data_IF_192093014157
#
_entry.id   IF_192093014157
#
_cell.length_a   1.000
_cell.length_b   1.000
_cell.length_c   1.000
_cell.angle_alpha   90.00
_cell.angle_beta   90.00
_cell.angle_gamma   90.00
#
_symmetry.space_group_name_H-M   'P 1'
#
loop_
_entity.id
_entity.type
_entity.pdbx_description
1 polymer ?
#
# COMPACT_ATOMS: atom_id res chain seq x y z
N UNK A 1 -21.38 13.67 -10.04
CA UNK A 1 -20.86 13.23 -8.60
C UNK A 1 -21.91 12.22 -7.93
N UNK A 2 -21.54 11.46 -7.48
CA UNK A 2 -22.33 10.14 -7.26
C UNK A 2 -22.85 11.30 -5.41
N UNK A 3 -24.01 10.63 -4.74
CA UNK A 3 -24.82 11.77 -4.18
C UNK A 3 -23.49 11.54 -2.74
N UNK A 4 -22.79 11.27 -2.69
CA UNK A 4 -21.89 11.20 -1.06
C UNK A 4 -20.92 11.88 -1.40
N UNK A 5 -20.16 12.60 -2.15
CA UNK A 5 -19.53 13.51 -2.27
C UNK A 5 -17.97 12.68 -2.89
N UNK A 6 -18.33 11.90 -3.57
CA UNK A 6 -17.58 10.90 -4.80
C UNK A 6 -17.33 11.52 -5.64
N UNK A 7 -15.55 12.01 -5.98
CA UNK A 7 -15.56 12.32 -7.72
C UNK A 7 -15.43 10.65 -8.32
N UNK A 8 -15.80 11.03 -9.36
CA UNK A 8 -15.48 9.80 -10.52
C UNK A 8 -15.19 10.76 -12.29
N UNK A 9 -13.98 10.50 -12.91
CA UNK A 9 -14.07 10.95 -13.68
C UNK A 9 -14.78 10.49 -14.99
N UNK A 10 -15.31 11.39 -15.58
CA UNK A 10 -16.01 10.81 -16.53
C UNK A 10 -15.59 9.21 -17.89
N UNK A 11 -14.05 9.28 -17.47
CA UNK A 11 -13.62 7.86 -17.82
C UNK A 11 -13.32 6.83 -16.98
N UNK A 12 -13.49 7.00 -15.50
CA UNK A 12 -13.17 6.22 -14.47
C UNK A 12 -14.62 5.49 -14.49
N UNK A 13 -14.35 4.22 -13.66
CA UNK A 13 -15.33 3.57 -13.57
C UNK A 13 -15.37 2.97 -11.81
N UNK A 14 -16.95 3.49 -11.59
CA UNK A 14 -16.70 3.04 -9.92
C UNK A 14 -17.89 2.06 -9.60
N UNK A 15 -17.93 0.36 -9.67
CA UNK A 15 -18.85 -0.03 -9.19
C UNK A 15 -19.12 -0.45 -7.73
N UNK A 16 -18.08 -0.04 -6.98
CA UNK A 16 -18.78 -0.19 -5.31
C UNK A 16 -19.56 0.89 -4.87
N UNK A 17 -20.48 0.19 -4.27
CA UNK A 17 -21.19 0.87 -2.86
C UNK A 17 -20.26 1.20 -1.51
N UNK A 18 -18.94 0.96 -1.61
CA UNK A 18 -18.09 0.96 -0.16
C UNK A 18 -17.37 1.77 -0.41
N UNK A 19 -17.21 3.48 -0.65
CA UNK A 19 -16.39 4.37 -1.16
C UNK A 19 -16.85 5.86 -0.55
N UNK A 20 -15.73 5.90 0.47
CA UNK A 20 -16.47 6.95 1.53
C UNK A 20 -15.79 8.56 0.56
N UNK A 21 -16.24 8.98 1.52
CA UNK A 21 -16.41 10.71 0.60
C UNK A 21 -14.98 11.33 1.00
N UNK A 22 -15.21 12.29 -0.36
CA UNK A 22 -13.73 13.34 -0.77
C UNK A 22 -13.20 12.25 -1.42
N UNK A 23 -13.20 10.47 -1.51
CA UNK A 23 -12.24 9.74 -2.24
C UNK A 23 -12.64 10.59 -3.74
N UNK A 24 -11.50 10.77 -4.58
CA UNK A 24 -11.23 10.58 -6.22
C UNK A 24 -11.03 9.68 -6.82
N UNK A 25 -11.54 9.10 -7.85
CA UNK A 25 -11.46 7.99 -8.93
C UNK A 25 -10.81 8.88 -9.99
N UNK A 26 -10.09 8.63 -11.08
CA UNK A 26 -9.88 9.34 -11.92
C UNK A 26 -9.88 8.49 -13.25
N UNK A 27 -9.02 9.32 -14.15
CA UNK A 27 -9.76 9.12 -15.91
C UNK A 27 -8.74 7.10 -15.87
N UNK A 28 -9.70 6.25 -16.46
CA UNK A 28 -9.11 5.10 -16.31
C UNK A 28 -9.50 3.88 -15.89
N UNK A 29 -9.08 4.75 -14.46
CA UNK A 29 -9.16 3.90 -13.08
C UNK A 29 -10.96 2.96 -12.93
N UNK A 30 -10.29 1.79 -12.57
CA UNK A 30 -11.49 0.72 -12.20
C UNK A 30 -11.59 0.45 -10.61
N UNK A 31 -12.60 0.94 -9.83
CA UNK A 31 -13.34 0.22 -8.69
C UNK A 31 -14.13 -0.35 -8.74
N UNK A 32 -13.39 -2.31 -9.02
CA UNK A 32 -15.16 -3.15 -8.85
C UNK A 32 -16.10 -2.88 -8.02
N UNK A 33 -16.89 -3.73 -8.15
CA UNK A 33 -17.88 -4.02 -7.21
C UNK A 33 -17.44 -4.96 -5.84
N UNK A 34 -17.79 -4.56 -4.96
CA UNK A 34 -17.46 -5.54 -3.52
C UNK A 34 -16.11 -5.02 -3.15
N UNK A 35 -15.19 -4.15 -3.57
CA UNK A 35 -14.48 -3.19 -3.81
C UNK A 35 -14.62 -2.39 -1.81
N UNK A 36 -13.99 -2.12 -0.92
CA UNK A 36 -13.91 -0.95 0.16
C UNK A 36 -12.70 0.09 0.05
N UNK A 37 -13.32 1.02 -0.16
CA UNK A 37 -12.33 1.80 0.15
C UNK A 37 -13.13 3.03 0.67
N UNK A 38 -11.73 3.70 1.78
CA UNK A 38 -12.03 4.85 2.89
C UNK A 38 -12.36 6.26 2.05
N UNK A 39 -12.25 7.23 2.90
CA UNK A 39 -12.37 8.37 2.83
C UNK A 39 -11.43 9.05 2.21
N UNK A 40 -11.47 10.23 1.44
CA UNK A 40 -10.04 11.37 1.13
C UNK A 40 -9.19 10.34 0.06
N UNK A 41 -9.56 9.66 -0.46
CA UNK A 41 -8.79 8.70 -1.36
C UNK A 41 -8.50 9.16 -2.91
N UNK A 42 -7.19 8.92 -3.21
CA UNK A 42 -7.08 9.38 -4.53
C UNK A 42 -6.64 8.12 -5.17
N UNK A 43 -7.57 7.43 -6.14
CA UNK A 43 -7.26 6.45 -7.05
C UNK A 43 -7.16 7.22 -8.65
N UNK A 44 -5.44 7.05 -8.49
CA UNK A 44 -4.73 7.76 -9.82
C UNK A 44 -5.45 7.21 -11.02
N UNK A 45 -5.11 7.76 -12.42
CA UNK A 45 -5.39 7.06 -13.58
C UNK A 45 -4.72 5.51 -13.95
N UNK A 46 -5.69 4.98 -14.84
CA UNK A 46 -5.24 3.64 -14.56
C UNK A 46 -5.17 2.56 -13.46
N UNK A 47 -5.38 2.95 -12.20
CA UNK A 47 -5.15 1.98 -11.16
C UNK A 47 -6.43 1.00 -11.38
N UNK A 48 -6.44 0.23 -10.47
CA UNK A 48 -7.58 -1.26 -10.38
C UNK A 48 -7.59 -1.60 -8.97
N UNK A 49 -8.65 -1.63 -8.41
CA UNK A 49 -9.32 -1.83 -7.03
C UNK A 49 -10.12 -3.24 -7.43
N UNK A 50 -9.72 -4.58 -7.28
CA UNK A 50 -10.47 -5.55 -7.18
C UNK A 50 -11.22 -5.71 -6.35
N UNK A 51 -12.64 -6.46 -6.48
CA UNK A 51 -13.81 -6.88 -5.57
C UNK A 51 -12.85 -7.91 -4.61
N UNK A 52 -13.16 -7.42 -3.42
CA UNK A 52 -12.37 -7.90 -1.73
C UNK A 52 -11.32 -7.02 -1.11
N UNK A 53 -10.66 -6.40 -2.11
CA UNK A 53 -9.70 -5.52 -1.88
C UNK A 53 -10.26 -4.57 -0.82
N UNK A 54 -9.87 -4.00 0.22
CA UNK A 54 -9.86 -3.13 1.22
C UNK A 54 -8.37 -2.27 1.30
N UNK A 55 -9.05 -0.29 0.88
CA UNK A 55 -8.18 0.23 1.64
C UNK A 55 -9.28 1.33 2.62
N UNK A 56 -8.36 1.36 3.08
CA UNK A 56 -8.48 2.68 4.94
C UNK A 56 -8.62 4.03 3.86
N UNK A 57 -8.57 5.28 4.78
CA UNK A 57 -8.79 6.57 4.60
C UNK A 57 -7.22 7.14 4.11
N UNK A 58 -7.68 7.99 3.46
CA UNK A 58 -6.36 9.17 2.85
C UNK A 58 -5.46 8.54 2.17
N UNK A 59 -5.89 7.36 1.21
CA UNK A 59 -4.67 6.53 0.72
C UNK A 59 -4.72 6.61 -0.77
N UNK A 60 -3.27 7.58 -0.86
CA UNK A 60 -3.62 7.75 -2.68
C UNK A 60 -2.13 6.53 -3.13
N UNK A 61 -3.43 5.96 -4.25
CA UNK A 61 -3.15 4.76 -5.76
C UNK A 61 -2.82 5.43 -6.34
N UNK A 62 -1.71 5.39 -6.64
CA UNK A 62 -0.83 5.97 -8.14
C UNK A 62 -1.32 5.35 -9.35
N UNK A 63 -0.74 5.92 -10.18
CA UNK A 63 -1.11 5.46 -11.79
C UNK A 63 -0.65 4.04 -11.56
N UNK A 64 -1.42 3.20 -12.41
CA UNK A 64 -1.02 1.87 -12.67
C UNK A 64 -0.81 0.75 -11.84
N UNK A 65 -1.25 1.43 -10.61
CA UNK A 65 -1.37 0.29 -9.64
C UNK A 65 -2.29 -0.76 -9.59
N UNK A 66 -2.18 -1.82 -9.17
CA UNK A 66 -3.52 -2.73 -8.91
C UNK A 66 -3.54 -3.31 -7.64
N UNK A 67 -4.87 -3.12 -7.12
CA UNK A 67 -4.96 -3.84 -5.66
C UNK A 67 -5.88 -4.90 -6.01
N UNK A 68 -5.43 -6.20 -5.43
CA UNK A 68 -6.39 -7.54 -5.81
C UNK A 68 -6.73 -8.04 -4.52
N UNK A 69 -7.72 -8.44 -4.94
CA UNK A 69 -8.61 -9.54 -3.51
C UNK A 69 -7.44 -9.95 -2.20
N UNK A 70 -7.87 -9.95 -1.63
CA UNK A 70 -7.19 -10.20 0.12
C UNK A 70 -6.16 -9.64 0.49
N UNK A 71 -6.13 -8.11 -0.45
CA UNK A 71 -5.23 -6.91 -0.02
C UNK A 71 -5.87 -6.19 0.51
N UNK A 72 -5.35 -5.53 1.82
CA UNK A 72 -6.02 -4.71 2.72
C UNK A 72 -4.81 -3.85 3.06
N UNK A 73 -5.06 -2.47 2.56
CA UNK A 73 -4.27 -1.58 3.35
C UNK A 73 -4.92 -0.31 3.94
N UNK A 74 -4.32 -0.51 5.28
CA UNK A 74 -4.44 1.27 5.76
C UNK A 74 -4.70 2.26 5.51
N UNK A 75 -4.38 3.51 6.63
CA UNK A 75 -5.17 4.54 6.75
C UNK A 75 -3.69 5.39 6.10
N UNK A 76 -3.76 6.57 5.34
CA UNK A 76 -2.52 7.21 5.29
C UNK A 76 -1.40 6.72 4.35
N UNK A 77 -1.67 5.42 3.65
CA UNK A 77 -0.60 5.05 2.87
C UNK A 77 -0.51 5.16 1.23
N UNK A 78 0.45 5.10 0.70
CA UNK A 78 1.02 5.67 -0.71
C UNK A 78 1.43 4.67 -1.26
N UNK A 79 0.74 4.48 -2.27
CA UNK A 79 1.49 3.40 -3.12
C UNK A 79 1.69 3.79 -4.49
N UNK A 80 3.38 3.72 -4.73
CA UNK A 80 3.97 4.67 -5.52
C UNK A 80 3.71 4.04 -7.02
N UNK A 81 3.52 4.84 -8.26
CA UNK A 81 3.08 4.66 -9.63
C UNK A 81 3.90 3.38 -10.20
N UNK A 82 3.35 2.49 -10.46
CA UNK A 82 3.65 1.22 -11.26
C UNK A 82 4.31 -0.08 -10.13
N UNK A 83 3.83 0.61 -9.08
CA UNK A 83 4.02 -0.67 -7.99
C UNK A 83 3.14 -1.81 -8.25
N UNK A 84 3.41 -2.95 -7.68
CA UNK A 84 2.80 -4.65 -7.89
C UNK A 84 2.39 -5.35 -6.65
N UNK A 85 1.43 -5.60 -6.04
CA UNK A 85 1.31 -6.51 -5.77
C UNK A 85 1.08 -7.82 -6.38
N UNK A 86 1.31 -9.05 -5.90
CA UNK A 86 1.40 -10.34 -6.23
C UNK A 86 0.10 -10.92 -5.04
N UNK A 87 -0.68 -11.77 -6.33
CA UNK A 87 -1.79 -12.77 -5.22
C UNK A 87 -1.73 -14.07 -5.37
N UNK A 88 -1.17 -14.43 -6.33
CA UNK A 88 -0.69 -16.26 -6.43
C UNK A 88 0.78 -16.44 -6.20
N UNK A 89 1.41 -16.80 -5.13
CA UNK A 89 2.73 -17.11 -4.78
C UNK A 89 3.18 -18.05 -5.77
N UNK A 90 2.93 -19.26 -6.66
CA UNK A 90 3.21 -19.91 -7.70
C UNK A 90 2.11 -19.80 -8.58
N UNK A 91 2.04 -18.97 -9.66
CA UNK A 91 1.00 -19.40 -10.48
C UNK A 91 1.56 -20.42 -11.46
N UNK A 92 0.69 -21.70 -11.95
CA UNK A 92 0.86 -22.41 -12.95
C UNK A 92 -0.72 -22.70 -13.59
N UNK A 93 -0.70 -22.03 -14.87
CA UNK A 93 -1.52 -21.92 -15.80
C UNK A 93 -1.77 -23.13 -15.95
N UNK A 94 -1.25 -24.34 -15.64
CA UNK A 94 -1.72 -26.15 -16.03
C UNK A 94 -2.43 -26.41 -14.47
N UNK A 95 -1.99 -25.86 -13.33
CA UNK A 95 -2.58 -26.06 -11.91
C UNK A 95 -3.08 -24.66 -11.74
N UNK A 96 -4.78 -24.25 -12.01
CA UNK A 96 -4.95 -23.10 -11.42
C UNK A 96 -5.44 -23.53 -10.08
N UNK A 97 -4.94 -22.42 -9.17
CA UNK A 97 -5.84 -22.65 -7.62
C UNK A 97 -6.84 -21.44 -7.78
N UNK A 98 -7.76 -22.12 -6.57
CA UNK A 98 -8.59 -21.25 -5.94
C UNK A 98 -8.37 -20.77 -5.64
N UNK A 99 -9.81 -18.72 -5.12
CA UNK A 99 -9.74 -17.96 -4.86
C UNK A 99 -8.87 -18.00 -2.86
N UNK A 100 -9.22 -19.12 -2.15
CA UNK A 100 -9.27 -19.47 -0.97
C UNK A 100 -7.28 -20.03 -0.80
N UNK A 101 -6.93 -20.46 -1.71
CA UNK A 101 -5.46 -20.02 -1.76
C UNK A 101 -4.54 -19.30 -1.91
N UNK A 102 -5.02 -18.10 -2.35
CA UNK A 102 -4.66 -16.77 -2.14
C UNK A 102 -3.64 -16.36 -1.16
N UNK A 103 -2.78 -16.02 -0.84
CA UNK A 103 -2.42 -15.82 0.35
C UNK A 103 -2.93 -13.95 0.87
N UNK A 104 -3.35 -13.49 1.67
CA UNK A 104 -3.70 -12.02 2.14
C UNK A 104 -2.23 -11.26 2.28
N UNK A 105 -2.42 -9.80 2.06
CA UNK A 105 -1.25 -8.90 2.06
C UNK A 105 -1.88 -8.09 2.71
N UNK A 106 -1.08 -7.88 3.92
CA UNK A 106 -1.29 -6.19 4.60
C UNK A 106 -0.54 -5.25 5.06
N UNK A 107 -1.00 -4.52 4.30
CA UNK A 107 -0.39 -2.86 3.89
C UNK A 107 -0.90 -2.27 5.56
N UNK A 108 0.00 -1.58 6.48
CA UNK A 108 -0.04 -1.16 7.78
C UNK A 108 -0.65 0.45 7.54
N UNK A 109 -0.74 1.42 8.63
CA UNK A 109 -1.17 3.09 8.46
C UNK A 109 0.32 3.38 8.69
N UNK A 110 0.53 4.78 7.26
CA UNK A 110 1.21 5.13 7.08
C UNK A 110 2.11 4.58 5.74
N UNK A 111 2.31 3.40 5.62
CA UNK A 111 3.33 2.78 5.07
C UNK A 111 3.39 3.50 3.57
N UNK A 112 4.77 3.61 3.15
CA UNK A 112 4.65 4.36 1.79
C UNK A 112 6.02 3.04 0.95
N UNK A 113 5.47 3.06 -0.17
CA UNK A 113 5.74 1.85 -1.04
C UNK A 113 6.18 2.90 -2.63
N UNK A 114 7.63 2.58 -2.94
CA UNK A 114 7.71 3.47 -3.89
C UNK A 114 7.48 2.94 -5.04
N UNK A 115 7.72 4.05 -6.39
CA UNK A 115 7.51 3.74 -7.68
C UNK A 115 8.14 2.17 -8.01
N UNK A 116 7.40 1.24 -8.80
CA UNK A 116 8.06 0.23 -9.77
C UNK A 116 8.11 -1.06 -8.52
N UNK A 117 8.21 -0.82 -6.88
CA UNK A 117 8.53 -2.46 -6.26
C UNK A 117 7.09 -2.77 -6.46
N UNK A 118 8.03 -4.24 -5.60
CA UNK A 118 7.29 -5.34 -6.12
C UNK A 118 6.54 -6.17 -4.66
N UNK A 119 5.45 -6.24 -4.40
CA UNK A 119 5.20 -6.74 -3.08
C UNK A 119 4.70 -8.30 -3.01
N UNK A 120 5.50 -9.11 -2.29
CA UNK A 120 4.81 -10.58 -2.74
C UNK A 120 3.99 -11.14 -1.70
N UNK A 121 3.10 -11.57 -2.14
CA UNK A 121 1.69 -11.91 -1.39
C UNK A 121 1.78 -12.80 -0.06
N UNK A 122 1.20 -12.93 0.98
CA UNK A 122 1.91 -13.31 2.34
C UNK A 122 2.46 -12.34 2.97
N UNK A 123 2.87 -11.03 2.52
CA UNK A 123 3.66 -10.44 3.48
C UNK A 123 2.88 -9.25 3.88
N UNK A 124 3.47 -9.12 5.70
CA UNK A 124 2.79 -7.67 6.54
C UNK A 124 3.67 -6.72 6.22
N UNK A 125 3.63 -5.44 6.01
CA UNK A 125 4.36 -3.78 5.96
C UNK A 125 3.93 -3.37 7.27
N UNK A 126 4.89 -3.30 8.46
CA UNK A 126 3.92 -2.75 9.44
C UNK A 126 4.38 -0.87 8.99
N UNK A 127 3.47 -0.85 10.39
CA UNK A 127 3.14 1.30 9.94
C UNK A 127 4.17 1.79 10.00
N UNK A 128 3.99 2.84 9.00
CA UNK A 128 5.35 4.14 8.51
C UNK A 128 6.56 3.09 8.23
N UNK A 129 6.38 1.80 7.81
CA UNK A 129 7.74 1.88 6.66
C UNK A 129 7.70 2.17 5.41
N UNK A 130 8.64 2.47 4.88
CA UNK A 130 9.59 2.96 4.06
C UNK A 130 9.74 1.38 2.41
N UNK A 131 8.93 1.13 1.51
CA UNK A 131 9.75 0.09 0.78
C UNK A 131 10.50 1.22 -0.37
N UNK A 132 11.34 1.10 -0.44
CA UNK A 132 12.13 2.21 -1.58
C UNK A 132 11.75 1.66 -3.23
N UNK A 133 11.91 2.74 -4.05
CA UNK A 133 11.72 2.57 -5.67
C UNK A 133 12.25 1.30 -6.33
N UNK A 134 11.35 0.63 -7.19
CA UNK A 134 12.33 -0.78 -7.28
C UNK A 134 12.62 -1.77 -6.25
N UNK A 135 11.96 -1.78 -5.44
CA UNK A 135 12.16 -3.21 -4.45
C UNK A 135 11.25 -4.46 -4.42
N UNK A 136 12.00 -5.35 -3.93
CA UNK A 136 10.87 -6.52 -4.13
C UNK A 136 11.10 -6.98 -2.81
N UNK A 137 9.89 -7.00 -2.18
CA UNK A 137 9.45 -7.25 -0.56
C UNK A 137 9.08 -9.28 -0.60
N UNK A 138 9.77 -9.63 -0.07
CA UNK A 138 9.24 -11.13 0.01
C UNK A 138 9.23 -11.41 1.22
N UNK A 139 9.42 -10.64 2.27
CA UNK A 139 9.05 -10.99 3.61
C UNK A 139 8.82 -9.95 4.61
N UNK A 140 7.90 -10.01 5.36
CA UNK A 140 7.19 -9.13 6.54
C UNK A 140 8.70 -8.14 7.07
N UNK A 141 8.05 -6.83 6.87
CA UNK A 141 8.95 -5.22 6.76
C UNK A 141 8.47 -4.63 8.54
N UNK A 142 9.48 -4.94 9.01
CA UNK A 142 8.79 -3.88 11.05
C UNK A 142 8.45 -2.55 10.26
N UNK A 143 7.79 -2.14 11.17
CA UNK A 143 7.26 -0.46 11.71
C UNK A 143 8.71 0.45 11.70
N UNK A 144 8.25 1.19 10.52
CA UNK A 144 9.49 2.46 10.40
C UNK A 144 10.49 1.55 9.78
N UNK A 145 11.03 0.31 9.42
CA UNK A 145 11.73 -0.03 8.92
C UNK A 145 11.85 0.69 6.97
N UNK A 146 13.01 1.44 6.80
CA UNK A 146 13.52 1.69 5.23
C UNK A 146 14.17 0.51 4.46
N UNK A 147 13.46 0.01 3.63
CA UNK A 147 13.81 -1.64 2.70
C UNK A 147 13.73 -0.99 1.40
N UNK A 148 15.35 -1.49 0.82
CA UNK A 148 15.12 -1.09 -0.50
C UNK A 148 15.96 -2.70 -1.18
N UNK A 149 16.12 -2.37 -2.68
CA UNK A 149 16.93 -3.89 -3.21
C UNK A 149 16.11 -5.11 -3.78
N UNK A 150 16.32 -6.14 -4.32
CA UNK A 150 15.70 -7.40 -4.49
C UNK A 150 16.40 -8.40 -4.19
N UNK A 151 16.61 -9.07 -3.48
CA UNK A 151 15.13 -8.93 -2.67
C UNK A 151 15.57 -7.98 -1.48
N UNK A 152 14.24 -7.17 -1.00
CA UNK A 152 14.57 -6.04 -0.52
C UNK A 152 15.19 -6.21 1.27
N UNK A 153 16.16 -5.75 1.93
CA UNK A 153 16.78 -5.58 2.88
C UNK A 153 16.41 -4.33 3.37
N UNK A 154 16.48 -4.29 4.92
CA UNK A 154 16.51 -3.08 5.35
C UNK A 154 17.90 -2.68 6.09
N UNK A 155 17.80 -1.09 5.74
CA UNK A 155 19.18 -0.40 5.00
C UNK A 155 19.38 0.83 6.29
N UNK A 156 18.18 1.12 7.34
CA UNK A 156 17.94 1.94 8.08
C UNK A 156 16.66 2.27 8.52
N UNK A 157 16.32 3.21 9.03
CA UNK A 157 14.55 3.85 9.62
C UNK A 157 14.17 4.72 9.35
N UNK A 158 12.95 4.90 8.92
CA UNK A 158 12.42 6.37 8.81
C UNK A 158 11.29 6.81 10.15
N UNK A 159 11.48 8.03 9.91
CA UNK A 159 10.28 8.89 10.63
C UNK A 159 9.03 8.62 9.61
N UNK A 160 8.13 9.37 10.61
CA UNK A 160 6.67 9.40 10.10
C UNK A 160 6.50 10.49 9.51
N UNK A 161 7.25 11.31 9.10
CA UNK A 161 7.29 12.23 7.69
C UNK A 161 8.32 11.89 6.65
N UNK A 162 8.49 10.84 6.59
CA UNK A 162 9.32 9.88 5.59
C UNK A 162 10.68 10.59 5.42
N UNK A 163 11.19 10.85 6.40
CA UNK A 163 12.90 11.27 6.24
C UNK A 163 13.45 10.02 6.77
N UNK A 164 14.77 9.54 6.37
CA UNK A 164 15.35 8.64 6.81
C UNK A 164 16.13 9.24 8.54
N UNK A 165 16.45 8.57 9.67
CA UNK A 165 16.85 8.86 10.94
C UNK A 165 18.40 8.73 10.26
N UNK A 166 18.93 9.17 11.54
CA UNK A 166 20.17 9.55 11.66
C UNK A 166 20.80 7.74 12.76
N UNK A 167 22.16 7.93 12.65
CA UNK A 167 22.52 7.30 13.35
C UNK A 167 22.15 7.05 15.37
N UNK A 168 21.38 8.44 15.60
CA UNK A 168 21.12 8.88 17.19
C UNK A 168 19.64 8.33 17.29
N UNK A 169 19.30 7.82 15.51
CA UNK A 169 17.67 7.99 15.82
C UNK A 169 17.10 8.86 15.88
N UNK A 170 17.68 10.04 14.94
CA UNK A 170 17.11 11.43 14.84
C UNK A 170 16.45 11.68 14.15
N UNK A 171 15.31 12.39 13.72
CA UNK A 171 15.08 12.75 12.30
C UNK A 171 15.08 14.58 12.86
N UNK A 172 15.52 14.83 11.37
CA UNK A 172 15.58 16.48 10.73
C UNK A 172 14.37 17.50 11.51
N UNK A 173 13.25 16.40 11.03
CA UNK A 173 12.19 17.03 12.18
C UNK A 173 12.07 17.37 13.41
N UNK A 174 12.98 17.12 13.67
CA UNK A 174 13.25 17.13 15.49
C UNK A 174 12.33 15.74 16.65
N UNK A 175 11.67 14.64 15.68
CA UNK A 175 11.32 13.99 16.37
C UNK A 175 12.71 12.38 16.89
N UNK A 176 12.39 12.07 17.71
CA UNK A 176 12.98 11.25 18.27
C UNK A 176 12.82 9.50 18.48
N UNK A 177 13.32 9.09 18.35
CA UNK A 177 12.79 7.59 18.29
C UNK A 177 13.93 6.74 19.40
N UNK A 178 13.34 5.33 19.85
CA UNK A 178 13.89 4.38 20.50
C UNK A 178 13.47 2.75 20.03
N UNK A 179 15.19 2.29 19.64
CA UNK A 179 14.78 0.83 19.51
C UNK A 179 14.24 -0.05 20.77
N UNK A 180 13.84 -0.60 20.50
CA UNK A 180 13.02 -1.53 21.93
C UNK A 180 13.24 -2.75 21.62
N UNK A 181 13.52 -3.34 20.37
CA UNK A 181 14.05 -4.43 19.89
C UNK A 181 15.17 -4.41 18.56
N UNK A 182 15.80 -5.69 18.07
CA UNK A 182 16.54 -5.33 16.82
C UNK A 182 15.49 -5.00 15.86
N UNK A 183 14.35 -5.21 16.00
CA UNK A 183 13.68 -5.20 14.60
C UNK A 183 12.42 -4.01 14.83
N UNK A 184 12.18 -3.60 16.12
CA UNK A 184 11.22 -3.13 16.72
C UNK A 184 11.43 -1.19 17.33
N UNK A 185 10.96 -0.29 16.67
CA UNK A 185 11.37 1.15 16.84
C UNK A 185 9.96 1.81 17.69
N UNK A 186 9.86 2.73 18.22
CA UNK A 186 9.02 3.79 18.78
C UNK A 186 9.45 5.04 18.79
N UNK A 187 8.04 5.80 18.79
CA UNK A 187 8.52 7.39 18.70
C UNK A 187 8.35 7.40 20.38
N UNK A 188 9.58 8.21 20.91
CA UNK A 188 9.77 8.75 22.26
C UNK A 188 8.67 9.78 22.85
#
# INVERSE_FOLDING_TARGET
>A
MTSDGVFVHDRGLCESSEVGSGTRIWAFAHVMAGATVGQECNICDHAFVEGGAVLGDRVTVKNAVQVWDKVTVGNDVFLGPNMIFTNDLRPRNRFKRTADEFLSTVVEDGVTIGANATIVCGTRLGHDCFVGAGSVVIADVPPYALVVGNPARQIGWVCVCGNRLDASLRCSCNREYTLVSATTLTAV
#
